data_IF_724635274206
#
_entry.id   IF_724635274206
#
_cell.length_a   1.000
_cell.length_b   1.000
_cell.length_c   1.000
_cell.angle_alpha   90.00
_cell.angle_beta   90.00
_cell.angle_gamma   90.00
#
_symmetry.space_group_name_H-M   'P 1'
#
loop_
_entity.id
_entity.type
_entity.pdbx_description
1 polymer ?
#
# COMPACT_ATOMS: atom_id res chain seq x y z
N UNK A 1 23.68 -4.78 -20.03
CA UNK A 1 22.55 -5.17 -21.18
C UNK A 1 21.15 -6.21 -20.56
N UNK A 2 21.26 -7.40 -20.18
CA UNK A 2 20.09 -7.77 -19.23
C UNK A 2 19.46 -6.58 -18.33
N UNK A 3 19.81 -6.23 -17.35
CA UNK A 3 18.90 -5.41 -16.48
C UNK A 3 18.25 -4.41 -17.26
N UNK A 4 18.67 -4.04 -18.42
CA UNK A 4 17.84 -2.66 -18.96
C UNK A 4 16.70 -3.12 -19.63
N UNK A 5 17.12 -4.36 -20.37
CA UNK A 5 15.81 -5.07 -21.37
C UNK A 5 15.03 -5.33 -20.02
N UNK A 6 14.82 -6.19 -19.24
CA UNK A 6 14.13 -6.20 -17.45
C UNK A 6 13.31 -4.95 -17.37
N UNK A 7 13.86 -3.33 -17.26
CA UNK A 7 13.37 -2.45 -16.73
C UNK A 7 12.49 -2.16 -17.68
N UNK A 8 12.68 -2.37 -19.39
CA UNK A 8 12.22 -1.64 -20.26
C UNK A 8 11.02 -2.27 -20.67
N UNK A 9 11.26 -4.08 -20.38
CA UNK A 9 10.00 -4.92 -20.27
C UNK A 9 9.03 -4.79 -19.41
N UNK A 10 9.49 -4.37 -18.27
CA UNK A 10 8.12 -4.15 -17.27
C UNK A 10 7.57 -2.92 -17.68
N UNK A 11 8.42 -1.63 -18.09
CA UNK A 11 7.74 -0.96 -18.19
C UNK A 11 7.06 -0.85 -19.54
N UNK A 12 7.30 -1.58 -20.90
CA UNK A 12 6.24 -1.74 -21.67
C UNK A 12 5.06 -2.52 -21.14
N UNK A 13 5.59 -3.56 -20.13
CA UNK A 13 4.01 -4.88 -19.62
C UNK A 13 3.30 -3.86 -18.85
N UNK A 14 3.62 -2.74 -17.87
CA UNK A 14 2.78 -1.59 -17.35
C UNK A 14 1.69 -0.94 -18.72
N UNK A 15 2.94 -0.16 -19.60
CA UNK A 15 2.06 0.05 -20.61
C UNK A 15 1.09 -0.26 -21.58
N UNK A 16 1.46 -1.92 -21.66
CA UNK A 16 0.30 -2.39 -22.58
C UNK A 16 -0.69 -3.18 -21.67
N UNK A 17 -0.51 -2.93 -20.70
CA UNK A 17 -2.07 -3.39 -19.31
C UNK A 17 -2.71 -2.80 -18.74
N UNK A 18 -2.36 -1.14 -18.89
CA UNK A 18 -3.15 -0.43 -18.14
C UNK A 18 -4.14 -0.17 -19.43
N UNK A 19 -5.26 -0.09 -19.24
CA UNK A 19 -6.47 -0.18 -19.89
C UNK A 19 -6.49 1.46 -20.55
N UNK A 20 -6.72 2.09 -21.88
CA UNK A 20 -6.54 3.18 -22.52
C UNK A 20 -7.51 3.88 -21.87
N UNK A 21 -7.30 3.90 -20.44
CA UNK A 21 -8.01 4.80 -19.68
C UNK A 21 -7.08 6.14 -18.90
N UNK A 22 -7.11 7.23 -19.39
CA UNK A 22 -6.23 8.41 -19.12
C UNK A 22 -5.37 8.29 -18.17
N UNK A 23 -3.69 8.29 -18.00
CA UNK A 23 -2.87 7.48 -17.29
C UNK A 23 -3.26 9.08 -16.23
N UNK A 24 -4.25 8.29 -15.28
CA UNK A 24 -4.39 9.06 -14.24
C UNK A 24 -3.61 9.88 -13.26
N UNK A 25 -2.79 10.41 -13.47
CA UNK A 25 -1.66 11.30 -12.44
C UNK A 25 -1.03 10.07 -11.66
N UNK A 26 -0.44 8.74 -11.92
CA UNK A 26 0.01 7.90 -11.17
C UNK A 26 1.72 8.21 -11.11
N UNK A 27 2.15 7.99 -10.12
CA UNK A 27 3.80 8.33 -10.25
C UNK A 27 4.26 6.82 -9.61
N UNK A 28 5.00 6.19 -10.70
CA UNK A 28 5.48 4.65 -10.13
C UNK A 28 6.91 4.85 -10.53
N UNK A 29 7.41 4.02 -9.53
CA UNK A 29 9.07 4.02 -9.67
C UNK A 29 9.19 2.43 -10.55
N UNK A 30 10.32 2.66 -11.34
CA UNK A 30 10.88 1.42 -12.34
C UNK A 30 11.11 0.62 -11.42
N UNK A 31 11.12 0.51 -9.84
CA UNK A 31 11.45 -0.77 -8.94
C UNK A 31 10.08 -1.32 -8.66
N UNK A 32 9.47 -0.50 -8.75
CA UNK A 32 8.01 -1.52 -8.10
C UNK A 32 7.28 -2.37 -9.48
N UNK A 33 6.99 -3.60 -8.19
CA UNK A 33 6.49 -4.71 -9.23
C UNK A 33 4.57 -4.63 -9.08
N UNK A 34 4.00 -4.26 -10.01
CA UNK A 34 2.85 -4.48 -10.03
C UNK A 34 2.03 -5.63 -10.83
N UNK A 35 1.65 -6.52 -10.61
CA UNK A 35 0.82 -7.53 -11.03
C UNK A 35 -0.36 -7.55 -11.66
N UNK A 36 -1.03 -8.51 -13.02
CA UNK A 36 -1.38 -8.58 -14.05
C UNK A 36 -2.92 -8.57 -13.39
N UNK A 37 -3.92 -7.09 -13.59
CA UNK A 37 -5.46 -7.13 -13.47
C UNK A 37 -4.95 -6.19 -12.12
N UNK A 38 -4.02 -5.55 -11.98
CA UNK A 38 -4.43 -4.57 -11.10
C UNK A 38 -4.39 -3.26 -11.50
N UNK A 39 -5.39 -2.56 -10.61
CA UNK A 39 -5.74 -1.02 -10.93
C UNK A 39 -5.59 -0.11 -9.94
N UNK A 40 -4.76 0.99 -10.75
CA UNK A 40 -3.80 1.69 -10.14
C UNK A 40 -4.57 3.37 -10.77
N UNK A 41 -5.07 4.02 -10.08
CA UNK A 41 -5.70 5.45 -10.21
C UNK A 41 -5.51 6.55 -9.03
N UNK A 42 -5.00 7.57 -9.96
CA UNK A 42 -4.14 8.71 -8.61
C UNK A 42 -3.43 8.59 -7.63
N UNK A 43 -2.60 7.68 -7.52
CA UNK A 43 -1.56 6.87 -6.92
C UNK A 43 -0.55 7.40 -6.77
N UNK A 44 0.46 7.32 -5.88
CA UNK A 44 2.06 7.31 -5.83
C UNK A 44 2.46 6.31 -4.82
N UNK A 45 3.16 5.60 -5.84
CA UNK A 45 4.39 4.33 -5.22
C UNK A 45 5.25 5.34 -4.87
N UNK A 46 5.52 4.52 -3.90
CA UNK A 46 7.16 4.56 -3.25
C UNK A 46 8.58 3.76 -4.39
N UNK A 47 9.11 3.41 -3.99
CA UNK A 47 10.29 2.38 -4.49
C UNK A 47 10.13 1.36 -3.44
N UNK A 48 10.59 -0.02 -4.63
CA UNK A 48 10.41 -1.05 -4.52
C UNK A 48 8.78 -2.17 -3.28
N UNK A 49 8.14 -1.30 -4.26
CA UNK A 49 6.58 -1.70 -3.79
C UNK A 49 5.77 -2.76 -4.90
N UNK A 50 5.88 -3.65 -3.85
CA UNK A 50 4.48 -4.79 -4.63
C UNK A 50 3.14 -4.92 -4.48
N UNK A 51 2.36 -5.10 -5.83
CA UNK A 51 1.21 -4.72 -5.84
C UNK A 51 0.73 -6.05 -6.38
N UNK A 52 -0.18 -6.62 -5.86
CA UNK A 52 -0.45 -8.21 -6.35
C UNK A 52 -1.66 -7.79 -7.39
N UNK A 53 -1.69 -9.32 -7.43
CA UNK A 53 -3.01 -9.30 -8.98
C UNK A 53 -4.10 -8.95 -8.23
N UNK A 54 -5.13 -7.84 -9.16
CA UNK A 54 -6.64 -7.94 -8.91
C UNK A 54 -6.55 -6.86 -7.82
N UNK A 55 -5.39 -6.25 -7.57
CA UNK A 55 -5.38 -5.06 -6.35
C UNK A 55 -5.58 -4.36 -7.13
N UNK A 56 -6.50 -3.29 -6.35
CA UNK A 56 -7.34 -1.81 -6.57
C UNK A 56 -6.74 -0.84 -5.77
N UNK A 57 -5.49 0.08 -6.18
CA UNK A 57 -4.99 1.10 -5.45
C UNK A 57 -5.16 2.90 -6.27
N UNK A 58 -6.40 3.53 -5.00
CA UNK A 58 -7.60 4.71 -5.60
C UNK A 58 -6.50 5.62 -4.63
N UNK A 59 -6.61 6.78 -5.08
CA UNK A 59 -5.95 8.26 -4.39
C UNK A 59 -5.04 7.78 -2.82
N UNK A 60 -4.18 6.36 -3.05
CA UNK A 60 -3.13 6.65 -2.16
C UNK A 60 -1.91 7.04 -2.77
N UNK A 61 -0.97 7.11 -1.10
CA UNK A 61 0.30 6.98 -1.40
C UNK A 61 0.92 6.22 -0.61
N UNK A 62 1.51 5.46 -0.77
CA UNK A 62 2.38 4.08 -0.69
C UNK A 62 3.84 4.08 -0.63
N UNK A 63 4.39 4.24 0.59
CA UNK A 63 5.91 4.39 1.20
C UNK A 63 6.43 3.23 0.43
N UNK A 64 7.74 3.25 0.16
CA UNK A 64 9.01 2.43 -0.08
C UNK A 64 9.00 0.82 0.71
N UNK A 65 8.71 0.13 0.08
CA UNK A 65 8.94 -1.22 0.64
C UNK A 65 8.04 -1.86 0.68
N UNK A 66 7.14 -1.38 0.71
CA UNK A 66 5.29 -2.11 1.31
C UNK A 66 5.00 -2.71 0.07
N UNK A 67 4.29 -4.06 0.75
CA UNK A 67 3.97 -5.42 -0.23
C UNK A 67 2.48 -5.29 -0.25
N UNK A 68 1.69 -5.13 -0.91
CA UNK A 68 -0.03 -5.12 -1.13
C UNK A 68 -0.57 -6.64 -2.06
N UNK A 69 -1.21 -7.21 -1.12
CA UNK A 69 -1.60 -8.78 -1.43
C UNK A 69 -2.46 -8.66 -2.67
N UNK A 70 -2.74 -9.69 -3.07
CA UNK A 70 -3.58 -9.65 -4.39
C UNK A 70 -5.17 -9.65 -3.64
N UNK A 71 -5.78 -8.97 -4.83
CA UNK A 71 -7.31 -8.70 -4.38
C UNK A 71 -7.61 -7.69 -3.25
N UNK A 72 -6.77 -6.68 -2.82
CA UNK A 72 -6.42 -5.96 -1.98
C UNK A 72 -7.57 -4.77 -2.36
N UNK A 73 -8.47 -4.01 -1.64
CA UNK A 73 -8.87 -2.64 -2.33
C UNK A 73 -8.56 -1.48 -1.37
N UNK A 74 -7.76 -0.51 -1.87
CA UNK A 74 -7.57 0.50 -0.98
C UNK A 74 -7.99 1.95 -1.84
N UNK A 75 -8.93 2.33 -1.07
CA UNK A 75 -9.91 3.65 -1.37
C UNK A 75 -10.99 3.35 -2.15
N UNK A 76 -11.37 4.01 -2.69
CA UNK A 76 -12.85 4.48 -3.32
C UNK A 76 -13.03 5.51 -3.27
N UNK A 77 -14.47 5.69 -3.83
CA UNK A 77 -15.49 6.92 -3.73
C UNK A 77 -16.01 6.91 -2.85
N UNK A 78 -16.80 7.65 -2.46
CA UNK A 78 -17.82 7.78 -1.04
C UNK A 78 -19.18 8.61 -2.12
N UNK A 79 -20.27 7.99 -1.83
CA UNK A 79 -21.63 8.79 -2.13
C UNK A 79 -22.02 9.71 -0.70
N UNK A 80 -22.65 10.58 -1.28
CA UNK A 80 -22.97 11.81 -0.86
C UNK A 80 -24.09 11.22 0.36
N UNK A 81 -24.19 10.95 1.31
CA UNK A 81 -24.89 9.74 1.90
C UNK A 81 -25.97 10.64 2.86
N UNK A 82 -24.76 11.62 3.31
CA UNK A 82 -25.53 12.53 4.50
C UNK A 82 -26.29 13.78 3.79
N UNK A 83 -25.84 14.49 2.80
CA UNK A 83 -25.82 15.61 1.91
C UNK A 83 -26.93 15.64 0.74
N UNK A 84 -27.62 14.21 0.65
CA UNK A 84 -28.54 14.20 -0.36
C UNK A 84 -29.98 12.72 -0.14
N UNK A 85 -30.58 13.07 -0.62
CA UNK A 85 -31.65 12.00 -0.18
C UNK A 85 -31.36 11.24 -1.23
N UNK A 86 -31.13 11.03 -2.28
CA UNK A 86 -30.67 10.02 -2.93
C UNK A 86 -29.08 9.38 -3.20
N UNK A 87 -28.55 8.80 -3.32
CA UNK A 87 -27.28 7.84 -3.18
C UNK A 87 -26.81 8.13 -4.60
N UNK A 88 -27.80 7.72 -5.71
CA UNK A 88 -27.76 7.83 -6.97
C UNK A 88 -27.06 8.49 -7.81
N UNK A 89 -25.78 8.32 -8.17
CA UNK A 89 -24.75 9.04 -8.89
C UNK A 89 -25.98 9.83 -10.42
N UNK A 90 -26.87 9.41 -10.59
CA UNK A 90 -27.73 9.92 -11.61
C UNK A 90 -28.00 11.29 -11.03
N UNK A 91 -28.44 10.84 -9.92
CA UNK A 91 -29.57 11.77 -8.89
C UNK A 91 -28.72 12.83 -8.28
N UNK A 92 -27.19 12.54 -8.02
CA UNK A 92 -26.21 13.32 -7.45
C UNK A 92 -24.75 12.99 -7.63
N UNK A 93 -24.68 13.73 -8.51
CA UNK A 93 -23.09 13.36 -8.66
C UNK A 93 -21.59 13.81 -8.36
N UNK A 94 -22.32 14.06 -7.29
CA UNK A 94 -20.98 14.69 -5.98
C UNK A 94 -20.98 13.19 -5.31
N UNK A 95 -19.76 12.84 -5.80
CA UNK A 95 -18.53 11.76 -5.01
C UNK A 95 -17.72 12.53 -4.51
N UNK A 96 -17.66 12.82 -3.25
CA UNK A 96 -16.67 13.06 -2.76
C UNK A 96 -15.18 12.34 -2.45
N UNK A 97 -14.03 12.85 -3.04
CA UNK A 97 -12.67 12.41 -2.76
C UNK A 97 -11.81 13.09 -1.96
N UNK A 98 -12.75 13.43 -0.58
CA UNK A 98 -11.85 14.12 0.49
C UNK A 98 -10.54 13.88 0.94
N UNK A 99 -10.06 12.59 1.12
CA UNK A 99 -8.97 12.25 1.83
C UNK A 99 -8.56 11.17 0.83
N UNK A 100 -6.61 11.57 0.72
CA UNK A 100 -5.97 10.75 0.05
C UNK A 100 -5.59 9.74 1.58
N UNK A 101 -5.55 8.87 0.99
CA UNK A 101 -5.11 7.19 1.75
C UNK A 101 -3.50 7.28 1.75
N UNK A 102 -3.11 7.13 2.95
CA UNK A 102 -1.30 7.03 3.38
C UNK A 102 -0.83 5.76 4.00
N UNK A 103 0.05 5.01 3.38
CA UNK A 103 0.37 3.61 3.53
C UNK A 103 1.59 4.15 3.72
N UNK A 104 2.32 4.01 5.03
CA UNK A 104 3.99 3.94 5.10
C UNK A 104 4.51 3.27 4.56
N UNK A 105 5.64 3.37 5.11
CA UNK A 105 6.80 2.43 4.49
C UNK A 105 7.23 0.67 5.02
N UNK A 106 7.27 -0.30 4.60
CA UNK A 106 7.46 -1.59 4.97
C UNK A 106 6.03 -2.44 5.36
N UNK A 107 4.88 -1.58 4.69
CA UNK A 107 3.52 -2.37 5.26
C UNK A 107 3.53 -2.71 4.66
N UNK A 108 2.38 -4.25 4.97
CA UNK A 108 2.28 -5.51 4.58
C UNK A 108 0.66 -5.68 4.38
N UNK A 109 0.24 -5.34 3.45
CA UNK A 109 -1.16 -5.40 3.58
C UNK A 109 -1.78 -7.27 2.85
N UNK A 110 -2.39 -7.58 3.53
CA UNK A 110 -2.42 -9.49 3.58
C UNK A 110 -3.84 -9.08 2.70
N UNK A 111 -3.88 -10.62 1.74
CA UNK A 111 -4.61 -10.43 0.80
C UNK A 111 -6.14 -10.00 0.99
N UNK A 112 -7.37 -9.53 -0.37
CA UNK A 112 -8.58 -9.16 0.29
C UNK A 112 -8.79 -8.30 1.25
N UNK A 113 -7.96 -7.26 1.53
CA UNK A 113 -8.12 -6.57 2.44
C UNK A 113 -8.87 -5.08 1.91
N UNK A 114 -9.77 -4.61 2.72
CA UNK A 114 -10.04 -3.41 1.97
C UNK A 114 -9.81 -2.06 3.28
N UNK A 115 -9.74 -1.06 2.35
CA UNK A 115 -9.00 0.27 3.21
C UNK A 115 -9.87 1.09 2.76
N UNK A 116 -10.61 1.98 3.89
CA UNK A 116 -11.67 3.04 4.03
C UNK A 116 -10.84 4.16 3.63
N UNK A 117 -11.47 5.33 2.25
CA UNK A 117 -11.03 6.29 1.98
C UNK A 117 -10.80 7.25 3.40
N UNK A 118 -9.20 8.01 3.29
CA UNK A 118 -8.77 8.54 4.32
C UNK A 118 -8.15 8.19 5.23
N UNK A 119 -8.20 6.69 5.36
CA UNK A 119 -7.08 5.90 6.53
C UNK A 119 -5.80 6.11 6.46
N UNK A 120 -4.88 6.16 7.35
CA UNK A 120 -3.43 6.19 7.14
C UNK A 120 -3.16 4.76 7.81
N UNK A 121 -2.41 4.61 6.90
CA UNK A 121 -1.31 3.25 7.58
C UNK A 121 -0.21 3.67 8.28
N UNK A 122 0.62 3.64 9.29
CA UNK A 122 1.79 3.61 9.66
C UNK A 122 3.19 2.63 9.00
N UNK A 123 4.18 3.34 9.15
CA UNK A 123 5.50 2.65 8.95
C UNK A 123 5.37 1.24 9.35
N UNK A 124 5.57 0.21 8.79
CA UNK A 124 6.00 -0.95 9.18
C UNK A 124 5.17 -1.83 9.96
N UNK A 125 3.49 -1.54 10.00
CA UNK A 125 2.28 -1.87 10.28
C UNK A 125 1.93 -3.45 9.34
N UNK A 126 0.92 -4.16 9.65
CA UNK A 126 0.87 -5.17 9.05
C UNK A 126 -0.75 -5.55 9.30
N UNK A 127 -1.64 -5.58 7.99
CA UNK A 127 -2.93 -5.81 8.22
C UNK A 127 -3.24 -7.23 7.62
N UNK A 128 -3.71 -7.92 8.35
CA UNK A 128 -4.23 -9.19 8.31
C UNK A 128 -4.98 -9.42 7.48
N UNK A 129 -5.19 -10.75 6.50
CA UNK A 129 -6.10 -10.65 5.01
C UNK A 129 -7.96 -10.99 5.83
N UNK A 130 -8.24 -10.27 4.67
CA UNK A 130 -9.93 -10.44 4.44
C UNK A 130 -10.14 -9.17 5.69
N UNK A 131 -9.32 -8.41 6.24
CA UNK A 131 -9.72 -7.27 7.06
C UNK A 131 -10.19 -6.04 6.32
N UNK A 132 -11.03 -5.47 7.27
CA UNK A 132 -11.31 -3.80 6.72
C UNK A 132 -10.84 -2.89 7.78
N UNK A 133 -10.33 -2.25 6.80
CA UNK A 133 -9.61 -0.92 7.77
C UNK A 133 -10.35 0.12 7.55
N UNK A 134 -11.12 0.53 8.52
CA UNK A 134 -11.81 1.93 8.51
C UNK A 134 -11.50 2.76 9.88
N UNK A 135 -10.08 2.93 10.68
CA UNK A 135 -9.65 3.99 10.99
C UNK A 135 -7.77 3.62 10.99
N UNK A 136 -7.21 4.59 11.35
CA UNK A 136 -5.96 4.84 10.96
C UNK A 136 -5.05 3.27 12.39
N UNK A 137 -3.95 3.05 11.20
CA UNK A 137 -3.37 1.63 11.79
C UNK A 137 -2.22 2.60 12.33
N UNK A 138 -1.72 2.20 13.82
CA UNK A 138 0.01 3.10 13.98
C UNK A 138 0.75 1.96 13.27
N UNK A 139 1.92 3.03 13.23
CA UNK A 139 3.35 2.17 13.22
C UNK A 139 3.47 1.08 14.23
N UNK A 140 4.21 0.02 13.40
CA UNK A 140 4.53 -1.29 13.79
C UNK A 140 3.24 -2.09 14.61
N UNK A 141 2.15 -1.91 13.97
CA UNK A 141 1.49 -2.33 14.96
C UNK A 141 0.36 -3.67 13.68
N UNK A 142 0.20 -4.63 14.19
CA UNK A 142 -0.97 -6.13 13.56
C UNK A 142 -2.55 -5.50 14.13
N UNK A 143 -3.23 -5.65 12.92
CA UNK A 143 -4.34 -5.23 12.60
C UNK A 143 -5.39 -6.42 12.57
N UNK A 144 -6.07 -6.96 12.38
CA UNK A 144 -6.90 -7.60 11.85
C UNK A 144 -8.59 -7.48 11.67
N UNK A 145 -9.58 -8.36 10.76
CA UNK A 145 -10.66 -8.27 11.41
C UNK A 145 -11.62 -7.29 11.04
N UNK A 146 -13.07 -7.16 10.84
CA UNK A 146 -13.82 -6.69 10.20
C UNK A 146 -15.06 -5.98 11.51
N UNK A 147 -14.88 -4.95 12.16
CA UNK A 147 -13.93 -3.86 11.04
C UNK A 147 -12.19 -4.40 11.84
N UNK A 148 -11.08 -3.97 11.25
CA UNK A 148 -10.17 -4.37 11.66
C UNK A 148 -9.86 -3.73 13.78
N UNK A 149 -8.92 -4.52 14.24
CA UNK A 149 -8.62 -4.00 15.59
C UNK A 149 -7.44 -4.29 15.80
N UNK A 150 -6.71 -3.90 16.74
CA UNK A 150 -5.79 -3.96 17.19
C UNK A 150 -5.43 -5.33 17.69
N UNK A 151 -4.43 -6.29 17.19
CA UNK A 151 -3.68 -7.67 17.93
C UNK A 151 -2.85 -7.42 18.67
N UNK A 152 -1.37 -7.21 18.18
CA UNK A 152 -0.32 -7.15 18.71
C UNK A 152 0.80 -6.17 17.85
N UNK A 153 1.63 -5.40 18.81
CA UNK A 153 2.65 -4.74 18.38
C UNK A 153 3.74 -6.26 17.43
N UNK A 154 4.48 -5.36 15.95
CA UNK A 154 5.00 -6.41 15.23
C UNK A 154 6.31 -6.67 16.04
N UNK A 155 7.03 -5.54 16.68
CA UNK A 155 8.27 -5.61 17.04
C UNK A 155 8.43 -5.21 18.58
N UNK A 156 9.25 -5.22 19.54
CA UNK A 156 9.10 -4.19 20.68
C UNK A 156 9.38 -3.11 20.50
N UNK A 157 9.31 -1.71 21.08
CA UNK A 157 9.34 -0.97 20.88
C UNK A 157 11.09 -0.60 20.74
N UNK A 158 11.70 -0.75 21.68
CA UNK A 158 13.46 -0.86 21.37
C UNK A 158 13.94 -0.98 20.14
N UNK A 159 13.33 -2.35 19.89
CA UNK A 159 13.72 -2.99 18.56
C UNK A 159 13.14 -2.27 17.40
N UNK A 160 11.93 -1.92 17.07
CA UNK A 160 11.77 -1.00 16.29
C UNK A 160 11.87 0.03 16.25
N UNK A 161 12.25 1.07 17.07
CA UNK A 161 13.32 2.18 17.16
C UNK A 161 14.20 1.71 16.48
N UNK A 162 15.27 0.98 16.67
CA UNK A 162 16.55 0.77 15.89
C UNK A 162 16.00 0.56 14.88
N UNK A 163 15.25 -0.49 13.86
CA UNK A 163 14.53 -0.41 12.80
C UNK A 163 14.22 0.60 12.23
N UNK A 164 13.55 1.90 12.77
CA UNK A 164 13.38 3.16 12.31
C UNK A 164 14.26 3.88 11.83
N UNK A 165 15.28 4.14 12.86
CA UNK A 165 16.10 4.56 13.45
C UNK A 165 17.45 4.39 12.09
N UNK A 166 17.43 3.32 11.47
CA UNK A 166 18.24 2.83 10.32
C UNK A 166 17.82 3.71 9.14
N UNK A 167 16.33 3.46 9.02
CA UNK A 167 16.43 4.42 7.75
C UNK A 167 16.24 3.58 6.82
N UNK A 168 16.52 1.72 6.65
CA UNK A 168 17.02 1.29 5.40
C UNK A 168 16.19 1.14 4.02
N UNK A 169 14.76 1.69 4.30
CA UNK A 169 13.73 1.73 3.67
C UNK A 169 14.55 2.97 2.60
N UNK A 170 15.06 3.75 2.18
CA UNK A 170 15.96 4.78 1.49
C UNK A 170 17.02 3.91 1.03
N UNK A 171 17.25 2.79 0.89
CA UNK A 171 18.46 2.43 0.30
C UNK A 171 18.04 1.15 -0.84
N UNK A 172 18.69 0.70 -1.75
CA UNK A 172 18.48 0.11 -2.44
C UNK A 172 18.31 -1.57 -1.91
N UNK A 173 17.71 -2.71 -2.29
CA UNK A 173 17.93 -4.06 -1.69
C UNK A 173 19.21 -4.39 -1.02
N UNK A 174 20.42 -4.58 -2.01
CA UNK A 174 21.42 -4.64 -1.08
C UNK A 174 22.23 -4.22 0.00
N UNK A 175 21.76 -2.72 0.09
CA UNK A 175 22.17 -1.75 1.08
C UNK A 175 21.52 -2.14 2.26
N UNK A 176 20.16 -2.28 1.72
CA UNK A 176 18.94 -2.07 2.78
C UNK A 176 19.05 -3.58 3.89
N UNK A 177 19.25 -4.60 3.01
CA UNK A 177 19.59 -6.19 3.71
C UNK A 177 20.79 -6.04 4.80
N UNK A 178 21.69 -5.20 4.15
CA UNK A 178 23.39 -5.04 5.04
C UNK A 178 22.60 -4.24 6.22
N UNK A 179 22.20 -3.14 6.38
CA UNK A 179 21.79 -2.08 7.38
C UNK A 179 21.21 -3.11 8.51
N UNK A 180 19.97 -3.91 7.74
CA UNK A 180 19.19 -4.71 8.87
C UNK A 180 19.67 -5.99 9.26
N UNK A 181 20.69 -6.52 8.64
CA UNK A 181 21.84 -7.71 9.36
C UNK A 181 22.74 -7.08 10.30
N UNK A 182 23.22 -5.65 10.52
CA UNK A 182 23.58 -4.98 10.81
C UNK A 182 23.87 -4.48 12.17
N UNK A 183 22.36 -4.34 12.47
CA UNK A 183 21.04 -4.38 13.42
C UNK A 183 21.30 -5.24 14.34
N UNK A 184 21.81 -6.50 14.00
CA UNK A 184 21.43 -7.71 14.83
C UNK A 184 20.61 -8.05 15.32
N UNK A 185 19.46 -8.34 15.24
CA UNK A 185 17.59 -8.02 15.92
C UNK A 185 17.85 -9.75 15.65
N UNK A 186 17.63 -10.57 16.79
CA UNK A 186 17.22 -11.75 16.77
C UNK A 186 15.60 -11.94 17.02
N UNK A 187 14.95 -12.32 16.46
CA UNK A 187 13.43 -12.67 16.25
C UNK A 187 13.39 -13.82 16.55
N UNK A 188 12.59 -14.05 17.75
CA UNK A 188 12.19 -15.27 17.94
C UNK A 188 11.42 -15.89 16.88
N UNK A 189 11.48 -17.02 16.53
CA UNK A 189 10.87 -17.87 15.85
C UNK A 189 9.80 -18.74 16.72
N UNK A 190 8.63 -18.40 17.07
CA UNK A 190 7.36 -17.80 17.12
C UNK A 190 6.73 -19.95 16.72
#
# INVERSE_FOLDING_TARGET
MRSILRKIYHKLRLLLRLPKFKIARNKIDLTDSIEKGSLLRSSTLGKYVYVGPGAAVLWADVGNYSCIAGGVGIGGMNHAYREAASISPLLNPYCHIDHRIKIGRDVWIGAKVTVLQGVSIGDGAIVGAASVVTKDVPENTIVFGSPAKFYKKRFPDDVWDKIKSSNYWNYPPNEAKKILNDLNIKFPLD
#
